data_IF_291759188381
#
_entry.id   IF_291759188381
#
_cell.length_a   1.000
_cell.length_b   1.000
_cell.length_c   1.000
_cell.angle_alpha   90.00
_cell.angle_beta   90.00
_cell.angle_gamma   90.00
#
_symmetry.space_group_name_H-M   'P 1'
#
loop_
_entity.id
_entity.type
_entity.pdbx_description
1 polymer ?
#
# COMPACT_ATOMS: atom_id res chain seq x y z
N UNK A 1 28.73 -5.44 11.26
CA UNK A 1 29.14 -6.43 10.62
C UNK A 1 29.69 -6.13 9.16
N UNK A 2 30.95 -6.91 9.36
CA UNK A 2 31.57 -6.91 7.85
C UNK A 2 30.90 -7.44 6.93
N UNK A 3 30.20 -6.97 6.35
CA UNK A 3 29.66 -7.64 5.09
C UNK A 3 31.01 -8.23 3.97
N UNK A 4 30.51 -9.07 3.49
CA UNK A 4 31.63 -10.30 3.13
C UNK A 4 31.47 -9.64 1.68
N UNK A 5 32.52 -9.56 0.82
CA UNK A 5 32.12 -8.63 -0.46
C UNK A 5 31.06 -9.30 -1.74
N UNK A 6 31.17 -11.21 -1.24
CA UNK A 6 30.21 -11.69 -1.98
C UNK A 6 29.38 -11.73 -1.86
N UNK A 7 28.60 -11.03 -0.58
CA UNK A 7 27.29 -11.34 -0.73
C UNK A 7 26.69 -9.01 -0.92
N UNK A 8 27.85 -8.40 -1.02
CA UNK A 8 27.80 -6.90 -1.66
C UNK A 8 27.51 -7.33 -2.97
N UNK A 9 28.46 -8.41 -3.59
CA UNK A 9 28.29 -8.70 -5.29
C UNK A 9 26.80 -9.67 -5.62
N UNK A 10 26.38 -10.44 -4.76
CA UNK A 10 25.31 -11.10 -5.41
C UNK A 10 24.16 -10.18 -4.77
N UNK A 11 24.14 -9.24 -3.96
CA UNK A 11 22.83 -8.06 -3.66
C UNK A 11 22.98 -7.07 -5.19
N UNK A 12 24.03 -6.58 -5.39
CA UNK A 12 24.31 -5.83 -6.11
C UNK A 12 23.74 -6.39 -7.70
N UNK A 13 23.91 -7.65 -8.67
CA UNK A 13 23.80 -8.24 -9.52
C UNK A 13 22.16 -8.23 -9.68
N UNK A 14 22.22 -9.37 -8.63
CA UNK A 14 20.31 -9.29 -8.32
C UNK A 14 19.94 -8.12 -8.40
N UNK A 15 19.68 -7.41 -7.72
CA UNK A 15 18.91 -5.70 -8.05
C UNK A 15 18.91 -4.97 -9.19
N UNK A 16 20.03 -5.39 -10.25
CA UNK A 16 20.64 -4.89 -11.08
C UNK A 16 19.77 -5.80 -12.46
N UNK A 17 19.10 -7.25 -12.28
CA UNK A 17 18.63 -7.97 -13.07
C UNK A 17 17.34 -7.39 -12.84
N UNK A 18 16.57 -7.52 -11.43
CA UNK A 18 15.67 -7.14 -11.34
C UNK A 18 15.51 -6.05 -12.13
N UNK A 19 16.24 -5.06 -12.23
CA UNK A 19 15.44 -3.56 -12.71
C UNK A 19 15.49 -3.81 -14.28
N UNK A 20 16.43 -4.82 -14.67
CA UNK A 20 16.68 -4.56 -16.49
C UNK A 20 16.43 -5.54 -17.26
N UNK A 21 15.69 -6.33 -16.58
CA UNK A 21 15.41 -7.66 -17.20
C UNK A 21 14.59 -8.18 -17.98
N UNK A 22 14.88 -8.85 -19.03
CA UNK A 22 15.98 -9.81 -19.13
C UNK A 22 17.36 -8.99 -20.03
N UNK A 23 17.81 -9.35 -19.46
CA UNK A 23 19.68 -9.09 -19.19
C UNK A 23 20.38 -9.88 -19.63
N UNK A 24 21.88 -9.89 -20.53
CA UNK A 24 22.89 -10.64 -20.44
C UNK A 24 24.03 -10.39 -19.72
N UNK A 25 24.72 -11.36 -19.09
CA UNK A 25 25.82 -11.19 -17.86
C UNK A 25 26.88 -10.13 -18.61
N UNK A 26 26.84 -9.85 -20.04
CA UNK A 26 27.89 -8.64 -20.43
C UNK A 26 27.00 -7.06 -19.68
N UNK A 27 25.97 -7.08 -19.87
CA UNK A 27 25.04 -6.15 -19.89
C UNK A 27 25.29 -6.02 -18.20
N UNK A 28 25.33 -7.23 -17.27
CA UNK A 28 25.08 -6.34 -15.77
C UNK A 28 26.89 -6.41 -15.16
N UNK A 29 27.72 -6.92 -15.73
CA UNK A 29 28.63 -6.43 -15.57
C UNK A 29 29.27 -5.52 -15.69
N UNK A 30 28.67 -4.20 -17.10
CA UNK A 30 28.72 -3.13 -17.37
C UNK A 30 28.40 -1.96 -16.55
N UNK A 31 26.86 -2.75 -16.47
CA UNK A 31 25.94 -1.94 -15.16
C UNK A 31 26.16 -1.93 -13.89
N UNK A 32 27.00 -3.06 -13.22
CA UNK A 32 27.54 -3.23 -12.17
C UNK A 32 28.77 -3.00 -11.54
N UNK A 33 29.69 -2.18 -12.58
CA UNK A 33 31.40 -2.12 -12.21
C UNK A 33 31.78 -3.51 -12.06
N UNK A 34 31.17 -4.38 -11.69
CA UNK A 34 31.74 -5.73 -11.08
C UNK A 34 32.30 -6.71 -12.58
N UNK A 35 33.83 -7.51 -11.89
CA UNK A 35 34.40 -8.21 -13.25
C UNK A 35 33.56 -9.08 -13.61
N UNK A 36 33.69 -9.45 -15.28
CA UNK A 36 32.52 -10.62 -15.60
C UNK A 36 32.77 -12.09 -15.54
N UNK A 37 33.92 -12.56 -14.58
CA UNK A 37 34.13 -13.52 -14.02
C UNK A 37 33.17 -13.96 -12.58
N UNK A 38 33.27 -12.65 -11.50
CA UNK A 38 32.76 -12.32 -10.70
C UNK A 38 30.52 -12.61 -11.14
N UNK A 39 30.60 -11.47 -11.85
CA UNK A 39 29.47 -11.83 -12.29
C UNK A 39 28.62 -12.83 -12.99
N UNK A 40 29.15 -13.68 -14.07
CA UNK A 40 29.19 -15.14 -14.21
C UNK A 40 29.05 -16.43 -12.92
N UNK A 41 30.00 -16.07 -11.89
CA UNK A 41 29.67 -16.94 -10.84
C UNK A 41 28.71 -16.68 -10.06
N UNK A 42 28.12 -15.45 -9.91
CA UNK A 42 26.87 -15.07 -8.99
C UNK A 42 26.13 -15.51 -9.36
N UNK A 43 25.67 -15.43 -10.79
CA UNK A 43 24.71 -16.08 -11.95
C UNK A 43 24.33 -17.39 -11.57
N UNK A 44 25.50 -18.23 -11.91
CA UNK A 44 25.42 -19.03 -11.41
C UNK A 44 24.92 -19.86 -10.46
N UNK A 45 25.50 -19.36 -9.66
CA UNK A 45 24.61 -19.13 -8.54
C UNK A 45 23.11 -18.92 -7.83
N UNK A 46 23.07 -18.03 -8.26
CA UNK A 46 21.53 -17.52 -8.26
C UNK A 46 20.59 -18.56 -9.29
N UNK A 47 21.41 -19.18 -10.55
CA UNK A 47 20.62 -20.02 -11.32
C UNK A 47 20.70 -21.19 -10.16
N UNK A 48 21.54 -22.07 -9.97
CA UNK A 48 21.28 -23.03 -8.69
C UNK A 48 20.40 -22.97 -7.72
N UNK A 49 20.24 -21.68 -7.03
CA UNK A 49 19.50 -21.32 -6.23
C UNK A 49 18.13 -21.17 -6.29
N UNK A 50 17.54 -21.25 -7.69
CA UNK A 50 16.56 -21.25 -8.53
C UNK A 50 15.94 -20.08 -8.81
N UNK A 51 16.65 -19.01 -8.42
CA UNK A 51 16.00 -17.30 -8.60
C UNK A 51 16.20 -16.96 -10.43
N UNK A 52 17.34 -17.30 -10.72
CA UNK A 52 17.07 -16.99 -11.87
C UNK A 52 16.94 -18.59 -12.76
N UNK A 53 17.36 -17.83 -14.17
CA UNK A 53 17.09 -18.87 -15.07
C UNK A 53 17.40 -18.31 -16.50
N UNK A 54 17.98 -19.26 -17.95
CA UNK A 54 18.11 -18.83 -18.89
C UNK A 54 17.11 -18.71 -19.69
N UNK A 55 16.64 -17.66 -20.51
CA UNK A 55 15.08 -17.63 -21.37
C UNK A 55 15.45 -17.70 -22.91
N UNK A 56 16.33 -17.24 -23.63
CA UNK A 56 16.74 -17.36 -24.88
C UNK A 56 18.00 -16.62 -25.07
N UNK A 57 18.36 -16.75 -26.12
CA UNK A 57 19.37 -16.40 -27.03
C UNK A 57 19.24 -15.17 -27.74
N UNK A 58 19.91 -13.94 -27.79
CA UNK A 58 20.14 -13.08 -28.80
C UNK A 58 20.63 -13.73 -29.62
N UNK A 59 19.75 -13.80 -31.25
CA UNK A 59 20.69 -13.70 -32.23
C UNK A 59 21.13 -12.59 -32.78
N UNK A 60 22.43 -12.11 -32.85
CA UNK A 60 22.77 -11.05 -33.05
C UNK A 60 22.96 -10.62 -35.10
N UNK A 61 22.47 -9.97 -35.56
CA UNK A 61 22.80 -9.85 -36.80
C UNK A 61 24.57 -10.13 -37.02
N UNK A 62 24.76 -9.41 -36.28
CA UNK A 62 26.67 -9.10 -36.35
C UNK A 62 27.23 -10.71 -36.00
N UNK A 63 28.06 -11.09 -37.09
CA UNK A 63 29.15 -12.27 -36.62
C UNK A 63 29.65 -12.18 -35.21
N UNK A 64 29.01 -12.67 -34.52
CA UNK A 64 29.10 -12.77 -33.07
C UNK A 64 28.77 -13.59 -31.90
N UNK A 65 29.45 -14.38 -30.80
CA UNK A 65 29.13 -14.98 -29.76
C UNK A 65 27.39 -15.27 -29.39
N UNK A 66 26.77 -15.83 -29.58
CA UNK A 66 25.41 -15.88 -29.09
C UNK A 66 25.15 -15.32 -27.34
N UNK A 67 24.52 -14.28 -27.01
CA UNK A 67 24.36 -14.18 -26.08
C UNK A 67 23.31 -14.41 -25.53
N UNK A 68 23.36 -15.10 -23.90
CA UNK A 68 22.19 -15.79 -23.31
C UNK A 68 21.54 -14.34 -22.49
N UNK A 69 20.37 -14.46 -22.87
CA UNK A 69 19.21 -13.71 -21.99
C UNK A 69 18.77 -14.07 -20.62
N UNK A 70 18.93 -13.66 -19.56
CA UNK A 70 18.59 -13.91 -17.86
C UNK A 70 17.56 -13.40 -17.73
N UNK A 71 16.59 -14.03 -16.76
CA UNK A 71 15.30 -13.46 -15.97
C UNK A 71 15.11 -14.28 -14.82
N UNK A 72 14.11 -13.85 -13.86
CA UNK A 72 13.56 -14.24 -12.93
C UNK A 72 13.35 -15.40 -12.87
N UNK A 73 12.72 -16.43 -12.39
CA UNK A 73 11.79 -17.43 -11.77
C UNK A 73 11.02 -16.96 -11.00
N UNK A 74 9.75 -15.68 -11.48
CA UNK A 74 9.22 -15.22 -10.69
C UNK A 74 8.46 -15.81 -10.46
N UNK A 75 7.24 -17.13 -11.12
CA UNK A 75 6.46 -17.69 -10.01
C UNK A 75 6.98 -18.96 -8.79
N UNK A 76 8.29 -18.91 -8.97
CA UNK A 76 8.48 -19.56 -7.55
C UNK A 76 8.64 -19.13 -5.98
N UNK A 77 8.43 -18.05 -6.11
CA UNK A 77 8.10 -17.09 -4.85
C UNK A 77 7.17 -16.34 -5.31
N UNK A 78 6.24 -16.28 -4.79
CA UNK A 78 4.87 -15.32 -4.44
C UNK A 78 4.60 -14.82 -3.25
N UNK A 79 4.15 -13.46 -2.71
CA UNK A 79 3.76 -12.73 -1.91
C UNK A 79 2.70 -12.49 -1.94
N UNK A 80 2.10 -12.81 -0.68
CA UNK A 80 0.67 -11.83 -0.52
C UNK A 80 0.49 -10.23 0.15
N UNK A 81 -0.23 -9.42 -0.69
CA UNK A 81 -0.87 -8.46 0.02
C UNK A 81 -2.26 -8.72 0.93
N UNK A 82 -2.75 -7.92 1.97
CA UNK A 82 -4.09 -8.04 2.48
C UNK A 82 -4.17 -6.44 3.20
N UNK A 83 -5.19 -6.36 2.69
CA UNK A 83 -6.12 -4.98 3.09
C UNK A 83 -7.33 -5.90 4.30
N UNK A 84 -6.92 -5.68 5.62
CA UNK A 84 -7.91 -6.05 6.75
C UNK A 84 -8.78 -4.70 6.53
N UNK A 85 -9.93 -4.45 6.04
CA UNK A 85 -10.85 -3.75 6.56
C UNK A 85 -11.73 -3.98 7.38
N UNK A 86 -12.62 -3.33 8.11
CA UNK A 86 -13.94 -3.18 9.60
C UNK A 86 -15.24 -4.27 8.45
N UNK A 87 -14.99 -3.76 6.99
CA UNK A 87 -16.38 -4.11 6.57
C UNK A 87 -16.13 -5.21 5.53
N UNK A 88 -14.60 -4.91 5.07
CA UNK A 88 -13.83 -6.02 3.74
C UNK A 88 -12.92 -5.92 3.76
N UNK A 89 -12.50 -7.52 3.61
CA UNK A 89 -10.63 -7.74 3.22
C UNK A 89 -10.63 -8.23 2.08
N UNK A 90 -9.50 -7.63 1.44
CA UNK A 90 -9.10 -7.68 0.45
C UNK A 90 -7.87 -8.23 0.41
N UNK A 91 -7.65 -9.06 -0.88
CA UNK A 91 -6.50 -10.03 -0.82
C UNK A 91 -5.86 -10.12 -2.51
N UNK A 92 -4.60 -9.66 -2.50
CA UNK A 92 -3.87 -10.42 -3.71
C UNK A 92 -2.30 -10.80 -3.38
N UNK A 93 -2.52 -11.46 -4.69
CA UNK A 93 -1.24 -12.20 -4.72
C UNK A 93 -0.36 -12.12 -5.80
N UNK A 94 0.90 -11.81 -5.72
CA UNK A 94 1.63 -11.40 -6.78
C UNK A 94 2.99 -12.37 -6.83
N UNK A 95 3.67 -12.33 -7.75
CA UNK A 95 4.80 -13.11 -7.86
C UNK A 95 5.89 -12.40 -7.28
N UNK A 96 7.54 -12.57 -8.47
CA UNK A 96 8.69 -11.98 -7.43
C UNK A 96 9.09 -10.73 -8.24
N UNK A 97 7.95 -10.75 -9.42
CA UNK A 97 8.46 -9.38 -10.32
C UNK A 97 7.05 -8.21 -10.21
N UNK A 98 6.43 -8.83 -9.34
CA UNK A 98 5.19 -8.10 -8.85
C UNK A 98 3.61 -8.29 -9.82
N UNK A 99 4.01 -9.57 -10.96
CA UNK A 99 2.65 -10.24 -11.62
C UNK A 99 1.81 -10.02 -10.67
N UNK A 100 0.73 -9.58 -11.18
CA UNK A 100 -0.48 -10.31 -10.12
C UNK A 100 -1.03 -11.35 -10.72
N UNK A 101 -1.32 -12.37 -9.66
CA UNK A 101 -1.70 -13.80 -9.85
C UNK A 101 -3.14 -13.95 -9.32
N UNK A 102 -3.64 -13.48 -8.47
CA UNK A 102 -5.22 -13.56 -8.05
C UNK A 102 -5.67 -12.47 -7.03
N UNK A 103 -6.88 -12.27 -7.11
CA UNK A 103 -7.24 -11.04 -6.11
C UNK A 103 -8.64 -11.23 -5.81
N UNK A 104 -9.09 -11.51 -4.53
CA UNK A 104 -10.07 -11.30 -3.82
C UNK A 104 -10.82 -9.83 -3.30
N UNK A 105 -11.72 -9.94 -2.87
CA UNK A 105 -12.41 -8.97 -1.99
C UNK A 105 -13.51 -9.52 -1.30
N UNK A 106 -13.93 -9.55 0.32
CA UNK A 106 -14.75 -10.96 0.91
C UNK A 106 -15.15 -9.43 2.07
N UNK A 107 -16.66 -10.01 2.36
CA UNK A 107 -16.73 -9.53 4.05
C UNK A 107 -16.05 -9.94 4.85
N UNK A 108 -15.60 -8.67 5.81
CA UNK A 108 -14.77 -9.32 6.72
C UNK A 108 -15.50 -10.05 8.14
N UNK A 109 -15.63 -11.14 8.72
CA UNK A 109 -16.07 -11.33 10.08
C UNK A 109 -16.40 -10.99 10.71
N UNK A 110 -17.52 -10.21 10.96
CA UNK A 110 -17.36 -8.85 12.17
C UNK A 110 -17.39 -9.70 13.59
N UNK A 111 -17.43 -10.56 13.85
CA UNK A 111 -18.04 -10.88 15.17
C UNK A 111 -17.18 -11.53 16.12
N UNK A 112 -15.64 -11.98 14.86
CA UNK A 112 -14.05 -12.43 14.88
C UNK A 112 -13.39 -11.82 15.70
N UNK A 113 -12.72 -12.95 17.02
CA UNK A 113 -11.95 -12.33 17.98
C UNK A 113 -10.64 -12.15 16.69
N UNK A 114 -9.40 -11.45 17.60
CA UNK A 114 -7.96 -11.80 16.53
C UNK A 114 -7.52 -12.76 16.03
N UNK A 115 -8.04 -14.46 17.13
CA UNK A 115 -7.53 -15.73 16.40
C UNK A 115 -8.05 -16.23 15.85
N UNK A 116 -9.36 -15.85 15.65
CA UNK A 116 -10.36 -16.49 14.17
C UNK A 116 -10.26 -15.78 13.53
N UNK A 117 -10.28 -14.12 13.49
CA UNK A 117 -9.50 -13.79 12.22
C UNK A 117 -8.63 -14.01 11.26
N UNK A 118 -7.56 -14.47 12.27
CA UNK A 118 -6.07 -14.80 11.77
C UNK A 118 -5.90 -16.01 11.09
N UNK A 119 -6.72 -16.82 11.78
CA UNK A 119 -7.14 -18.14 10.78
C UNK A 119 -8.15 -17.88 9.57
N UNK A 120 -9.20 -17.35 9.63
CA UNK A 120 -9.85 -17.08 8.50
C UNK A 120 -9.08 -16.72 7.80
N UNK A 121 -8.36 -15.49 7.67
CA UNK A 121 -7.56 -14.69 6.93
C UNK A 121 -6.57 -15.85 6.27
N UNK A 122 -5.33 -16.46 6.73
CA UNK A 122 -4.74 -17.28 6.33
C UNK A 122 -5.82 -18.67 5.28
N UNK A 123 -6.58 -19.04 5.79
CA UNK A 123 -7.26 -19.71 4.74
C UNK A 123 -7.65 -18.97 3.33
N UNK A 124 -8.56 -18.13 3.42
CA UNK A 124 -8.38 -16.96 2.26
C UNK A 124 -7.34 -17.01 1.45
N UNK A 125 -6.28 -17.17 2.18
CA UNK A 125 -4.94 -16.62 1.38
C UNK A 125 -4.51 -18.01 1.05
N UNK A 126 -4.83 -19.17 1.15
CA UNK A 126 -4.79 -20.52 0.94
C UNK A 126 -5.53 -21.19 -0.79
N UNK A 127 -6.45 -20.71 -0.55
CA UNK A 127 -7.88 -20.21 -1.36
C UNK A 127 -7.44 -19.76 -2.37
N UNK A 128 -7.06 -18.61 -2.15
CA UNK A 128 -6.76 -17.78 -3.41
C UNK A 128 -5.45 -18.14 -4.21
N UNK A 129 -4.53 -18.59 -3.22
CA UNK A 129 -2.92 -19.05 -3.80
C UNK A 129 -3.04 -20.32 -4.64
N UNK A 130 -4.02 -21.02 -4.23
CA UNK A 130 -4.39 -22.26 -5.38
C UNK A 130 -3.10 -23.29 -5.46
N UNK A 131 -3.34 -23.36 -6.69
CA UNK A 131 -1.39 -24.35 -6.91
C UNK A 131 -0.46 -23.39 -6.56
N UNK A 132 -0.24 -22.21 -6.25
CA UNK A 132 0.61 -21.08 -6.25
C UNK A 132 0.89 -21.35 -4.23
N UNK A 133 0.27 -22.03 -3.74
CA UNK A 133 0.30 -22.06 -2.19
C UNK A 133 2.07 -22.55 -1.83
N UNK A 134 2.24 -23.28 -2.31
CA UNK A 134 3.56 -24.18 -2.70
C UNK A 134 4.99 -22.88 -2.38
N UNK A 135 4.46 -21.79 -3.40
CA UNK A 135 5.55 -20.98 -3.09
C UNK A 135 5.01 -19.86 -2.51
N UNK A 136 4.11 -19.60 -1.34
CA UNK A 136 4.38 -18.14 -1.54
C UNK A 136 4.96 -18.62 0.16
N UNK A 137 6.11 -16.53 0.23
CA UNK A 137 7.02 -16.56 1.12
C UNK A 137 6.88 -15.75 2.05
N UNK A 138 5.79 -14.65 1.75
CA UNK A 138 5.86 -13.71 2.51
C UNK A 138 4.45 -12.79 2.36
N UNK A 139 4.22 -12.16 4.07
CA UNK A 139 2.62 -11.51 3.38
C UNK A 139 3.15 -10.07 4.34
N UNK A 140 1.95 -9.35 4.13
CA UNK A 140 2.30 -8.22 4.57
C UNK A 140 0.47 -7.62 4.94
N UNK A 141 0.00 -7.47 6.23
CA UNK A 141 -0.95 -6.52 6.12
C UNK A 141 -1.49 -5.24 6.50
N UNK A 142 -2.04 -4.70 6.00
CA UNK A 142 -2.85 -3.56 5.89
C UNK A 142 -3.98 -3.45 7.12
N UNK A 143 -3.91 -2.82 8.18
CA UNK A 143 -5.12 -2.70 8.85
C UNK A 143 -5.10 -1.44 9.86
N UNK A 144 -6.66 -1.36 10.09
CA UNK A 144 -6.71 -0.14 10.31
C UNK A 144 -6.58 0.33 11.73
N UNK A 145 -5.82 1.90 12.13
CA UNK A 145 -5.41 2.45 13.09
C UNK A 145 -3.75 2.14 12.81
N UNK A 146 -3.14 2.39 14.30
CA UNK A 146 -1.51 2.97 14.25
C UNK A 146 -1.22 1.62 14.50
N UNK A 147 -0.33 1.30 13.57
CA UNK A 147 1.02 0.32 13.72
C UNK A 147 2.00 0.50 13.95
N UNK A 148 2.91 0.19 15.14
CA UNK A 148 4.28 0.89 15.76
C UNK A 148 5.01 -0.12 14.68
N UNK A 149 6.43 0.64 14.73
CA UNK A 149 7.36 0.44 13.87
C UNK A 149 8.16 -0.55 13.87
N UNK A 150 7.89 -1.37 14.20
CA UNK A 150 8.44 -2.97 14.65
C UNK A 150 7.38 -4.08 14.22
N UNK A 151 6.53 -3.20 13.79
CA UNK A 151 5.11 -4.11 13.10
C UNK A 151 4.26 -5.11 14.51
N UNK A 152 4.00 -4.90 15.53
CA UNK A 152 3.66 -5.92 16.50
C UNK A 152 2.41 -5.12 17.74
N UNK A 153 2.63 -3.93 17.46
CA UNK A 153 1.75 -3.30 18.72
C UNK A 153 0.46 -2.56 17.42
N UNK A 154 -0.65 -2.98 17.56
CA UNK A 154 -1.99 -2.33 17.00
C UNK A 154 -2.46 -1.68 18.01
N UNK A 155 -3.30 -0.04 17.72
CA UNK A 155 -3.32 1.19 18.52
C UNK A 155 -4.29 1.86 17.67
N UNK A 156 -5.39 2.40 17.94
CA UNK A 156 -6.16 3.54 17.74
C UNK A 156 -6.97 2.70 16.49
N UNK A 157 -7.41 1.31 16.47
CA UNK A 157 -8.11 0.81 15.81
C UNK A 157 -10.04 0.66 16.20
N UNK A 158 -10.64 2.09 16.25
CA UNK A 158 -12.05 2.41 16.65
C UNK A 158 -12.73 1.14 16.09
N UNK A 159 -12.86 0.98 14.56
CA UNK A 159 -13.20 0.26 13.59
C UNK A 159 -13.39 -1.15 13.69
N UNK A 160 -11.71 -1.73 14.46
CA UNK A 160 -11.57 -3.02 15.05
C UNK A 160 -11.03 -3.22 16.27
N UNK A 161 -11.92 -3.21 17.17
CA UNK A 161 -11.06 -2.76 18.75
C UNK A 161 -10.78 -4.14 19.07
N UNK A 162 -11.51 -5.60 18.36
CA UNK A 162 -10.72 -6.97 18.71
C UNK A 162 -9.08 -6.62 18.38
N UNK A 163 -8.54 -6.09 17.46
CA UNK A 163 -7.25 -5.98 16.83
C UNK A 163 -6.43 -5.15 18.54
N UNK A 164 -6.89 -4.15 18.63
CA UNK A 164 -6.14 -3.27 19.38
C UNK A 164 -5.27 -4.30 20.67
N UNK A 165 -3.72 -4.15 20.70
CA UNK A 165 -3.22 -4.74 21.52
C UNK A 165 -3.27 -6.29 21.23
N UNK A 166 -3.39 -6.66 20.12
CA UNK A 166 -3.40 -8.03 20.22
C UNK A 166 -2.40 -8.94 19.68
N UNK A 167 -1.94 -9.92 19.34
CA UNK A 167 -1.22 -10.83 18.89
C UNK A 167 -1.57 -11.31 17.71
N UNK A 168 -2.02 -10.36 16.50
CA UNK A 168 -3.35 -10.60 15.88
C UNK A 168 -1.92 -11.23 14.45
N UNK A 169 -0.82 -10.05 13.99
CA UNK A 169 -0.09 -10.64 12.91
C UNK A 169 1.01 -11.77 13.54
N UNK A 170 1.58 -12.19 14.40
CA UNK A 170 1.68 -12.74 15.04
C UNK A 170 1.13 -14.53 15.09
N UNK A 171 0.02 -14.47 15.44
CA UNK A 171 -0.88 -15.78 15.36
C UNK A 171 -1.00 -15.74 13.64
N UNK A 172 -1.39 -14.58 12.27
CA UNK A 172 -1.05 -14.87 11.22
C UNK A 172 -0.14 -15.71 11.02
N UNK A 173 0.80 -15.20 11.38
CA UNK A 173 2.25 -15.51 10.73
C UNK A 173 2.36 -17.24 10.83
N UNK A 174 2.22 -17.85 11.95
CA UNK A 174 2.50 -19.02 12.39
C UNK A 174 0.88 -19.59 11.85
N UNK A 175 -0.20 -18.83 11.13
CA UNK A 175 -1.29 -19.90 10.57
C UNK A 175 -0.70 -20.00 9.14
N UNK A 176 0.39 -18.90 8.77
CA UNK A 176 0.53 -18.72 7.71
C UNK A 176 2.03 -20.08 6.90
N UNK A 177 2.74 -20.38 8.35
CA UNK A 177 3.72 -20.17 8.09
C UNK A 177 4.74 -20.27 7.68
N UNK A 178 4.87 -18.70 7.09
CA UNK A 178 6.00 -17.98 6.72
C UNK A 178 5.72 -16.70 7.69
N UNK A 179 6.66 -15.08 7.43
CA UNK A 179 6.86 -13.98 7.97
C UNK A 179 5.79 -13.08 7.53
N UNK A 180 4.69 -12.93 8.15
CA UNK A 180 3.88 -11.55 8.30
C UNK A 180 4.59 -10.58 8.87
N UNK A 181 4.61 -9.09 7.87
CA UNK A 181 4.60 -7.73 8.53
C UNK A 181 3.28 -7.19 8.52
N UNK A 182 2.74 -5.89 9.10
CA UNK A 182 2.03 -5.50 8.92
C UNK A 182 2.56 -3.74 8.87
N UNK A 183 1.52 -2.46 7.98
CA UNK A 183 0.71 -1.47 8.36
C UNK A 183 -0.42 -0.84 8.49
N UNK A 184 -0.40 0.91 8.91
CA UNK A 184 -1.67 1.29 8.86
C UNK A 184 -2.02 1.23 6.74
N UNK A 185 -3.12 1.01 6.58
CA UNK A 185 -3.69 0.65 5.62
C UNK A 185 -4.01 1.51 4.61
N UNK A 186 -3.94 2.99 5.45
CA UNK A 186 -3.74 3.98 4.09
C UNK A 186 -2.24 4.51 4.04
N UNK A 187 -1.25 3.79 4.29
CA UNK A 187 0.15 3.94 4.17
C UNK A 187 0.86 3.06 3.48
N UNK A 188 -0.20 1.75 3.45
CA UNK A 188 -0.17 0.63 2.11
C UNK A 188 -1.42 1.48 1.10
N UNK A 189 -2.13 1.87 1.28
CA UNK A 189 -2.34 2.38 -0.09
C UNK A 189 -1.93 3.62 -0.69
N UNK A 190 -0.97 4.37 -0.17
CA UNK A 190 -0.15 5.21 -0.93
C UNK A 190 0.81 4.71 -1.69
N UNK A 191 1.49 3.46 -0.72
CA UNK A 191 2.46 2.55 -1.42
C UNK A 191 2.12 1.94 -2.50
N UNK A 192 1.01 1.59 -2.59
CA UNK A 192 0.41 1.05 -3.85
C UNK A 192 0.33 2.33 -5.09
N UNK A 193 -0.10 2.59 -4.81
CA UNK A 193 -0.35 4.31 -5.63
C UNK A 193 0.78 4.67 -6.17
N UNK A 194 1.58 4.80 -5.35
CA UNK A 194 3.04 4.67 -5.93
C UNK A 194 3.70 4.20 -6.70
N UNK A 195 3.15 2.62 -6.76
CA UNK A 195 3.95 1.76 -7.57
C UNK A 195 3.46 1.53 -8.83
N UNK A 196 1.78 1.77 -8.56
CA UNK A 196 0.65 1.00 -10.05
C UNK A 196 -0.09 2.46 -10.42
N UNK A 197 -0.48 3.16 -9.32
CA UNK A 197 -1.52 3.99 -9.31
C UNK A 197 -0.91 5.64 -9.88
N UNK A 198 -1.48 6.46 -9.20
CA UNK A 198 -1.58 7.96 -9.74
C UNK A 198 -0.57 8.84 -8.72
N UNK A 199 0.26 7.91 -8.00
CA UNK A 199 1.29 8.89 -7.62
C UNK A 199 2.54 8.25 -7.85
N UNK A 200 2.56 7.43 -9.00
CA UNK A 200 4.36 7.08 -9.70
C UNK A 200 4.92 8.36 -9.81
N UNK A 201 5.83 7.73 -9.74
CA UNK A 201 7.01 8.95 -10.00
C UNK A 201 6.89 10.31 -9.32
N UNK A 202 5.89 10.54 -8.51
CA UNK A 202 5.65 11.43 -7.70
C UNK A 202 6.67 11.43 -5.78
N UNK A 203 7.21 12.50 -5.74
CA UNK A 203 7.99 12.23 -4.62
C UNK A 203 7.56 12.43 -2.84
N UNK A 204 6.98 13.72 -3.46
CA UNK A 204 5.87 13.83 -2.03
C UNK A 204 4.47 13.86 -2.51
N UNK A 205 3.94 12.87 -1.70
CA UNK A 205 2.12 12.47 -2.04
C UNK A 205 1.43 12.24 -0.63
N UNK A 206 0.16 12.46 -0.91
CA UNK A 206 -0.63 11.80 0.66
C UNK A 206 -1.53 10.97 -0.31
N UNK A 207 -1.80 10.32 0.66
CA UNK A 207 -3.50 9.21 0.23
C UNK A 207 -3.84 9.94 1.43
N UNK A 208 -5.56 10.33 1.44
CA UNK A 208 -6.24 10.31 2.05
C UNK A 208 -7.93 9.42 1.78
N UNK A 209 -7.86 8.28 2.86
CA UNK A 209 -8.87 7.19 2.46
C UNK A 209 -10.43 7.68 3.03
N UNK A 210 -11.29 7.75 2.58
CA UNK A 210 -12.73 8.37 3.49
C UNK A 210 -13.83 7.39 3.21
N UNK A 211 -13.71 6.28 4.59
CA UNK A 211 -14.37 5.15 4.12
C UNK A 211 -15.83 4.95 5.45
N UNK A 212 -15.20 4.06 6.13
CA UNK A 212 -15.77 3.55 7.28
C UNK A 212 -15.07 4.23 8.77
N UNK A 213 -13.77 4.67 8.49
CA UNK A 213 -12.84 5.93 9.03
C UNK A 213 -12.18 6.55 8.10
N UNK A 214 -11.11 7.50 8.72
CA UNK A 214 -10.58 8.20 7.72
C UNK A 214 -8.83 8.37 8.29
N UNK A 215 -8.64 7.95 6.86
CA UNK A 215 -6.90 7.51 7.45
C UNK A 215 -6.24 8.33 6.17
N UNK A 216 -4.98 8.48 6.52
CA UNK A 216 -4.03 8.97 5.69
C UNK A 216 -2.62 7.99 5.44
N UNK A 217 -1.87 8.37 4.01
CA UNK A 217 -0.77 7.75 4.28
C UNK A 217 0.28 9.35 3.74
N UNK A 218 1.33 9.38 4.45
CA UNK A 218 2.47 10.33 3.98
C UNK A 218 3.38 10.17 3.22
N UNK A 219 3.88 10.70 2.13
CA UNK A 219 5.01 9.86 1.40
C UNK A 219 5.66 11.14 1.36
N UNK A 220 7.18 11.58 1.93
CA UNK A 220 8.15 12.44 1.44
C UNK A 220 9.43 11.74 1.04
N UNK A 221 10.07 12.20 0.01
CA UNK A 221 11.37 11.92 -1.25
C UNK A 221 10.31 10.55 -1.32
N UNK A 222 9.46 9.68 -2.32
CA UNK A 222 9.23 8.52 -2.23
C UNK A 222 9.18 7.44 -1.16
N UNK A 223 9.36 8.20 -0.05
CA UNK A 223 9.08 7.67 1.71
C UNK A 223 8.04 7.37 2.17
N UNK A 224 7.54 6.11 3.00
CA UNK A 224 6.25 6.62 3.32
C UNK A 224 6.38 7.05 5.11
N UNK A 225 6.08 8.11 5.18
CA UNK A 225 6.28 8.61 6.86
C UNK A 225 5.49 8.12 7.85
N UNK A 226 6.51 7.23 8.80
CA UNK A 226 5.08 6.49 9.88
C UNK A 226 5.85 6.90 10.93
N UNK A 227 6.09 7.90 11.73
CA UNK A 227 6.59 8.37 12.63
C UNK A 227 6.94 6.65 13.72
N UNK A 228 7.48 7.36 14.80
CA UNK A 228 7.89 5.90 15.66
C UNK A 228 6.82 5.41 16.48
N UNK A 229 5.16 5.90 16.63
CA UNK A 229 4.26 5.30 16.66
C UNK A 229 3.12 5.21 15.87
N UNK A 230 3.71 5.50 14.79
CA UNK A 230 2.93 5.01 13.61
C UNK A 230 1.42 6.17 13.49
N UNK A 231 1.59 7.71 14.23
CA UNK A 231 0.53 8.64 14.24
C UNK A 231 0.45 9.58 13.31
N UNK A 232 1.63 9.27 12.26
CA UNK A 232 1.87 10.04 11.18
C UNK A 232 0.48 9.90 10.30
N UNK A 233 -0.40 11.07 9.74
CA UNK A 233 -1.34 10.69 8.98
C UNK A 233 -2.67 10.84 9.98
N UNK A 234 -2.58 10.77 10.96
CA UNK A 234 -3.78 10.58 12.04
C UNK A 234 -4.88 11.85 11.60
N UNK A 235 -5.25 12.66 10.85
CA UNK A 235 -5.86 13.42 10.65
C UNK A 235 -7.06 13.74 10.99
N UNK A 236 -7.62 12.69 11.30
CA UNK A 236 -9.42 12.18 11.70
C UNK A 236 -9.30 12.52 13.03
N UNK A 237 -7.80 12.30 13.93
CA UNK A 237 -8.00 12.93 15.24
C UNK A 237 -7.79 14.50 15.58
N UNK A 238 -8.25 15.10 14.40
CA UNK A 238 -7.95 16.53 14.61
C UNK A 238 -9.20 16.95 15.33
N UNK A 239 -9.39 18.14 16.52
CA UNK A 239 -10.46 18.96 16.74
C UNK A 239 -11.52 19.63 15.38
N UNK A 240 -12.45 19.34 15.60
CA UNK A 240 -13.43 20.77 14.82
C UNK A 240 -13.82 21.42 15.40
N UNK A 241 -13.92 22.61 15.37
CA UNK A 241 -14.61 23.28 16.45
C UNK A 241 -14.78 23.87 17.71
N UNK A 242 -15.46 24.01 18.63
CA UNK A 242 -15.35 24.90 20.06
C UNK A 242 -15.32 23.42 20.83
N UNK A 243 -16.35 22.46 20.54
CA UNK A 243 -16.32 21.58 21.53
C UNK A 243 -15.30 20.43 20.93
N UNK A 244 -14.45 20.29 20.27
CA UNK A 244 -13.54 19.27 20.03
C UNK A 244 -13.90 18.17 19.32
N UNK A 245 -15.07 17.98 18.03
CA UNK A 245 -15.75 16.91 17.81
C UNK A 245 -14.57 16.39 16.90
N UNK A 246 -14.13 15.40 16.64
CA UNK A 246 -13.00 14.65 15.74
C UNK A 246 -13.67 15.00 14.12
N UNK A 247 -12.72 15.22 13.35
CA UNK A 247 -12.76 15.47 11.82
C UNK A 247 -13.41 14.34 11.23
N UNK A 248 -12.87 13.10 11.70
CA UNK A 248 -13.25 11.64 11.48
C UNK A 248 -14.57 11.76 11.30
N UNK A 249 -15.44 12.30 12.71
CA UNK A 249 -16.95 12.13 12.74
C UNK A 249 -17.86 12.72 11.66
N UNK A 250 -16.94 13.59 11.09
CA UNK A 250 -17.87 14.63 10.11
C UNK A 250 -18.04 13.94 8.75
N UNK A 251 -16.87 13.44 8.35
CA UNK A 251 -16.07 12.92 6.71
C UNK A 251 -16.73 11.37 6.33
N UNK A 252 -16.53 10.68 7.75
CA UNK A 252 -16.38 9.26 7.38
C UNK A 252 -18.30 8.82 7.32
N UNK A 253 -17.86 7.65 6.17
CA UNK A 253 -19.50 7.24 6.05
C UNK A 253 -20.51 6.96 7.02
N UNK A 254 -20.07 6.08 8.50
CA UNK A 254 -20.23 6.08 9.58
C UNK A 254 -21.24 7.63 10.88
N UNK A 255 -20.53 8.13 10.59
CA UNK A 255 -20.41 9.61 10.82
C UNK A 255 -21.56 10.15 10.29
N UNK A 256 -21.77 10.08 8.92
CA UNK A 256 -22.51 11.20 7.91
C UNK A 256 -23.70 10.69 8.35
N UNK A 257 -24.28 9.39 8.67
CA UNK A 257 -24.98 8.75 8.85
C UNK A 257 -25.40 9.08 10.17
N UNK A 258 -24.77 9.06 11.56
CA UNK A 258 -25.13 9.71 12.57
C UNK A 258 -25.77 11.10 13.13
N UNK A 259 -24.48 11.78 11.90
CA UNK A 259 -24.68 13.43 12.03
C UNK A 259 -26.43 13.59 11.31
N UNK A 260 -26.65 12.65 10.10
CA UNK A 260 -28.11 12.67 9.52
C UNK A 260 -29.32 12.41 10.49
N UNK A 261 -29.21 11.56 11.31
CA UNK A 261 -29.99 10.97 12.11
C UNK A 261 -30.31 11.98 13.37
N UNK A 262 -28.78 12.40 14.11
CA UNK A 262 -29.38 13.72 14.74
C UNK A 262 -30.36 14.87 14.37
N UNK A 263 -29.89 15.06 13.19
CA UNK A 263 -30.64 16.11 12.44
C UNK A 263 -32.28 15.61 12.08
N UNK A 264 -32.91 14.59 12.31
CA UNK A 264 -33.53 13.79 12.45
C UNK A 264 -33.96 13.29 10.69
N UNK A 265 -33.44 13.12 10.49
CA UNK A 265 -33.01 12.13 8.52
C UNK A 265 -32.60 11.10 8.69
N UNK A 266 -33.22 10.02 8.35
CA UNK A 266 -32.26 8.73 7.96
C UNK A 266 -32.29 8.59 6.52
N UNK A 267 -30.88 8.22 6.36
CA UNK A 267 -30.51 8.05 4.76
C UNK A 267 -29.86 6.34 5.20
N UNK A 268 -30.10 6.05 3.79
CA UNK A 268 -29.65 4.62 3.55
C UNK A 268 -28.68 4.55 3.30
N UNK A 269 -27.56 5.34 2.66
CA UNK A 269 -26.65 5.59 2.08
C UNK A 269 -26.29 6.99 2.08
N UNK A 270 -24.58 7.34 2.75
CA UNK A 270 -24.01 8.45 2.97
C UNK A 270 -23.82 9.37 1.36
N UNK A 271 -24.14 8.65 0.45
CA UNK A 271 -23.99 8.98 -1.00
C UNK A 271 -25.37 9.97 -0.98
N UNK A 272 -25.90 10.05 -0.37
CA UNK A 272 -27.65 11.14 -0.20
C UNK A 272 -27.43 12.67 0.38
N UNK A 273 -25.95 12.47 0.87
CA UNK A 273 -25.79 13.76 1.25
C UNK A 273 -25.05 14.59 0.32
N UNK A 274 -24.55 14.01 -0.83
CA UNK A 274 -23.96 14.67 -2.02
C UNK A 274 -25.07 14.64 -3.03
N UNK A 275 -26.07 14.20 -3.07
CA UNK A 275 -27.21 13.97 -4.19
C UNK A 275 -27.30 15.51 -4.84
N UNK A 276 -27.36 15.93 -5.60
CA UNK A 276 -27.40 17.51 -6.65
C UNK A 276 -29.25 18.23 -5.74
N UNK A 277 -29.91 17.00 -5.63
CA UNK A 277 -31.36 17.28 -5.79
C UNK A 277 -31.64 17.21 -3.41
N UNK A 278 -30.85 16.78 -3.33
CA UNK A 278 -30.55 16.78 -1.46
C UNK A 278 -31.60 17.70 -0.78
N UNK A 279 -32.57 17.26 0.22
CA UNK A 279 -33.11 18.41 1.08
C UNK A 279 -32.04 19.32 2.05
N UNK A 280 -32.96 20.44 2.23
CA UNK A 280 -32.05 21.32 3.17
C UNK A 280 -31.31 20.77 4.19
N UNK A 281 -31.74 20.28 5.03
CA UNK A 281 -30.67 19.43 5.94
C UNK A 281 -29.94 18.77 5.68
N UNK A 282 -29.86 17.50 4.55
CA UNK A 282 -28.42 17.26 4.19
C UNK A 282 -27.64 18.10 3.24
N UNK A 283 -28.31 18.97 2.36
CA UNK A 283 -26.87 20.23 2.30
C UNK A 283 -26.91 20.97 3.34
N UNK A 284 -27.03 21.18 4.39
CA UNK A 284 -26.09 21.75 6.23
C UNK A 284 -24.99 20.69 6.12
N UNK A 285 -25.42 19.37 6.43
CA UNK A 285 -24.74 18.38 6.43
C UNK A 285 -23.49 18.38 5.83
N UNK A 286 -23.79 18.50 4.12
CA UNK A 286 -22.49 18.54 3.40
C UNK A 286 -21.93 19.68 3.41
N UNK A 287 -22.33 21.05 3.78
CA UNK A 287 -21.48 22.10 3.93
C UNK A 287 -20.61 21.79 5.00
N UNK A 288 -20.98 20.92 6.19
CA UNK A 288 -19.85 20.43 7.42
C UNK A 288 -19.19 19.84 6.92
N UNK A 289 -19.21 18.54 6.18
CA UNK A 289 -18.45 17.97 5.28
C UNK A 289 -17.48 18.36 4.38
N UNK A 290 -17.72 19.54 3.82
CA UNK A 290 -16.94 20.15 2.78
C UNK A 290 -15.75 21.07 3.43
N UNK A 291 -16.49 21.50 4.94
CA UNK A 291 -15.63 22.49 5.72
C UNK A 291 -14.51 21.33 6.55
N UNK A 292 -14.99 20.14 7.16
CA UNK A 292 -14.00 19.12 7.70
C UNK A 292 -13.47 18.68 6.68
N UNK A 293 -13.42 18.12 5.58
CA UNK A 293 -12.89 18.21 4.41
C UNK A 293 -11.88 19.11 4.07
N UNK A 294 -11.94 20.09 3.93
CA UNK A 294 -10.97 21.09 3.69
C UNK A 294 -9.67 21.33 4.76
N UNK A 295 -10.12 21.02 6.17
CA UNK A 295 -9.17 21.17 7.47
C UNK A 295 -8.09 20.00 6.88
N UNK A 296 -8.64 18.75 6.44
CA UNK A 296 -7.77 17.92 6.64
C UNK A 296 -6.99 17.85 5.44
N UNK A 297 -7.52 18.62 4.59
CA UNK A 297 -6.88 18.99 3.03
C UNK A 297 -5.44 19.99 3.20
N UNK A 298 -5.97 21.01 3.70
CA UNK A 298 -5.03 22.01 3.98
C UNK A 298 -4.09 21.31 5.47
N UNK A 299 -4.02 20.86 6.54
CA UNK A 299 -3.86 20.28 7.70
C UNK A 299 -2.50 19.07 6.80
N UNK A 300 -3.10 17.99 5.32
CA UNK A 300 -2.24 17.69 4.93
C UNK A 300 -1.23 18.61 3.82
N UNK A 301 -1.72 19.62 3.59
CA UNK A 301 -0.61 20.49 2.61
C UNK A 301 0.36 21.25 3.44
N UNK A 302 -0.16 21.74 4.63
CA UNK A 302 1.05 22.34 5.21
C UNK A 302 1.64 21.63 5.81
N UNK A 303 1.53 20.00 6.25
CA UNK A 303 2.34 19.18 6.73
C UNK A 303 3.57 18.80 6.21
N UNK A 304 3.62 18.84 4.91
CA UNK A 304 4.77 18.21 3.85
C UNK A 304 4.84 18.78 2.64
N UNK A 305 3.89 19.67 2.55
CA UNK A 305 3.85 20.80 1.08
C UNK A 305 3.72 19.52 -0.30
N UNK A 306 2.65 18.47 -0.20
CA UNK A 306 3.02 17.35 -1.33
C UNK A 306 2.57 18.38 -2.95
N UNK A 307 3.24 17.54 -3.82
CA UNK A 307 2.68 17.61 -5.11
C UNK A 307 1.06 17.21 -5.34
N UNK A 308 1.06 16.36 -4.85
CA UNK A 308 -0.39 15.61 -4.86
C UNK A 308 -0.99 15.27 -4.10
N UNK A 309 -2.28 14.84 -3.77
CA UNK A 309 -3.12 14.17 -2.55
C UNK A 309 -4.12 13.22 -3.59
N UNK A 310 -4.06 11.98 -3.22
CA UNK A 310 -4.63 11.17 -3.66
C UNK A 310 -5.68 10.64 -2.88
N UNK A 311 -7.34 10.63 -3.44
CA UNK A 311 -8.24 10.88 -2.66
C UNK A 311 -9.00 9.29 -2.84
N UNK A 312 -8.94 8.25 -1.97
CA UNK A 312 -9.81 6.92 -2.17
C UNK A 312 -10.86 6.75 -0.52
N UNK A 313 -11.72 5.53 -1.05
CA UNK A 313 -12.03 5.23 -0.05
C UNK A 313 -14.07 5.42 -0.34
N UNK A 314 -14.63 4.72 -0.05
CA UNK A 314 -16.36 4.56 -0.62
C UNK A 314 -16.83 6.17 -0.31
N UNK A 315 -16.48 6.91 0.50
CA UNK A 315 -17.26 7.86 0.58
C UNK A 315 -16.73 9.08 -0.66
N UNK A 316 -15.28 8.93 -0.89
CA UNK A 316 -14.28 10.25 -2.00
C UNK A 316 -15.57 9.66 -3.50
N UNK A 317 -15.65 8.69 -3.66
CA UNK A 317 -16.50 8.48 -5.09
C UNK A 317 -17.75 9.15 -5.26
N UNK A 318 -18.04 9.76 -3.93
CA UNK A 318 -19.43 10.60 -4.22
C UNK A 318 -19.04 12.29 -4.43
N UNK A 319 -17.29 12.59 -4.47
CA UNK A 319 -16.59 13.58 -5.01
C UNK A 319 -16.56 13.97 -5.84
N UNK A 320 -16.67 13.31 -7.29
CA UNK A 320 -16.00 13.14 -8.44
C UNK A 320 -16.22 14.44 -9.14
N UNK A 321 -17.41 15.21 -9.20
CA UNK A 321 -17.43 16.55 -9.22
C UNK A 321 -16.84 17.36 -8.43
N UNK A 322 -16.36 17.37 -7.63
CA UNK A 322 -16.09 18.43 -6.70
C UNK A 322 -14.36 18.70 -6.38
N UNK A 323 -13.73 17.84 -7.06
CA UNK A 323 -12.05 18.20 -7.07
C UNK A 323 -11.76 19.74 -7.13
N UNK A 324 -12.38 20.35 -8.58
CA UNK A 324 -12.19 21.99 -8.68
C UNK A 324 -12.33 22.62 -7.66
N UNK A 325 -13.75 22.49 -6.97
CA UNK A 325 -14.14 23.36 -6.02
C UNK A 325 -13.43 22.98 -4.84
N UNK A 326 -12.56 21.96 -4.41
CA UNK A 326 -11.60 21.90 -3.39
C UNK A 326 -10.45 22.59 -3.36
N UNK A 327 -9.61 22.60 -4.78
CA UNK A 327 -8.12 23.06 -5.30
C UNK A 327 -8.85 24.51 -5.46
N UNK A 328 -9.36 24.97 -5.77
CA UNK A 328 -10.17 26.39 -5.77
C UNK A 328 -10.11 27.04 -3.92
N UNK A 329 -10.54 26.30 -2.92
CA UNK A 329 -11.25 26.89 -1.46
C UNK A 329 -9.30 26.98 -1.14
N UNK A 330 -8.28 25.48 -1.36
CA UNK A 330 -7.26 25.08 -1.07
C UNK A 330 -6.40 26.25 -1.52
N UNK A 331 -6.49 26.79 -2.84
CA UNK A 331 -5.61 27.91 -3.50
C UNK A 331 -6.02 29.19 -2.47
N UNK A 332 -7.06 29.91 -2.29
CA UNK A 332 -8.02 30.80 -1.76
C UNK A 332 -7.03 30.81 -0.40
N UNK A 333 -7.30 29.94 0.63
CA UNK A 333 -6.59 29.64 1.98
C UNK A 333 -5.36 29.99 2.17
N UNK A 334 -4.45 29.04 1.13
CA UNK A 334 -3.10 28.68 1.33
C UNK A 334 -1.86 29.86 -0.04
N UNK A 335 -2.75 29.47 -1.29
CA UNK A 335 -1.93 30.63 -1.80
C UNK A 335 -1.66 29.33 -2.79
N UNK A 336 -1.85 28.38 -2.43
CA UNK A 336 -1.06 26.89 -3.13
C UNK A 336 -2.27 25.97 -3.58
N UNK A 337 -2.05 25.13 -3.78
CA UNK A 337 -2.68 23.83 -3.69
C UNK A 337 -2.01 22.79 -4.49
N UNK A 338 -1.73 21.46 -3.74
CA UNK A 338 -1.36 20.30 -4.30
C UNK A 338 -2.68 19.65 -5.36
N UNK A 339 -2.35 19.02 -6.39
CA UNK A 339 -3.03 18.22 -7.24
C UNK A 339 -3.76 17.29 -6.42
N UNK A 340 -5.45 17.66 -6.59
CA UNK A 340 -6.00 16.62 -6.07
C UNK A 340 -6.53 15.58 -7.31
N UNK A 341 -6.35 14.34 -7.02
CA UNK A 341 -6.69 13.02 -7.57
C UNK A 341 -7.59 12.44 -7.23
N UNK A 342 -8.24 10.90 -7.36
CA UNK A 342 -8.39 10.10 -6.95
C UNK A 342 -7.34 8.62 -7.42
N UNK A 343 -7.97 8.12 -6.32
CA UNK A 343 -7.67 6.90 -6.56
C UNK A 343 -7.64 5.85 -7.61
N UNK A 344 -6.33 5.27 -8.35
CA UNK A 344 -6.94 4.56 -9.56
C UNK A 344 -6.27 3.46 -9.62
N UNK A 345 -6.15 2.76 -8.45
CA UNK A 345 -6.38 1.42 -7.88
C UNK A 345 -7.24 1.22 -6.78
N UNK A 346 -8.49 2.15 -7.01
CA UNK A 346 -10.00 2.31 -6.14
C UNK A 346 -9.72 1.35 -4.67
N UNK A 347 -10.70 0.06 -4.61
CA UNK A 347 -10.70 -0.80 -3.13
C UNK A 347 -9.62 -1.40 -3.08
N UNK A 348 -8.25 -1.80 -3.84
CA UNK A 348 -7.73 -2.76 -3.79
C UNK A 348 -6.24 -1.69 -3.60
N UNK A 349 -6.38 -0.61 -3.43
CA UNK A 349 -4.95 0.17 -3.24
C UNK A 349 -3.99 -0.35 -1.88
N UNK A 350 -5.15 -0.55 -1.13
CA UNK A 350 -4.22 -1.24 0.12
C UNK A 350 -3.96 -2.54 -0.15
N UNK A 351 -4.30 -3.57 -0.92
CA UNK A 351 -4.26 -4.87 -1.03
C UNK A 351 -2.85 -4.70 -1.90
N UNK A 352 -2.56 -3.86 -2.88
CA UNK A 352 -1.58 -3.74 -3.85
C UNK A 352 -0.42 -3.18 -2.92
N UNK A 353 -0.57 -2.40 -2.59
CA UNK A 353 0.61 -1.92 -1.44
C UNK A 353 1.32 -2.63 -0.57
N UNK A 354 0.10 -3.68 -0.10
CA UNK A 354 0.75 -4.54 0.61
C UNK A 354 1.67 -5.84 0.63
N UNK A 355 1.07 -6.18 -1.02
CA UNK A 355 2.15 -7.03 -1.47
C UNK A 355 3.28 -5.90 -2.39
N UNK A 356 3.19 -4.73 -2.61
CA UNK A 356 4.86 -3.93 -2.84
C UNK A 356 5.64 -4.37 -1.54
N UNK A 357 5.18 -3.95 -0.20
CA UNK A 357 5.37 -4.36 0.60
C UNK A 357 6.01 -5.63 1.42
N UNK A 358 5.57 -6.90 1.06
CA UNK A 358 5.68 -7.92 0.88
C UNK A 358 6.82 -8.42 -0.07
N UNK A 359 6.90 -7.82 -1.33
CA UNK A 359 8.00 -8.20 -2.32
C UNK A 359 8.81 -7.43 -2.08
N UNK A 360 9.22 -6.06 -1.16
CA UNK A 360 10.24 -5.37 -0.46
C UNK A 360 10.98 -6.35 0.81
N UNK A 361 10.16 -7.27 1.10
CA UNK A 361 10.39 -7.85 2.62
C UNK A 361 11.15 -9.30 1.92
N UNK A 362 10.45 -9.76 0.46
CA UNK A 362 11.07 -10.70 0.10
C UNK A 362 12.11 -10.83 -0.72
N UNK A 363 12.47 -9.14 -1.10
CA UNK A 363 13.71 -8.83 -1.64
C UNK A 363 14.78 -8.74 -0.58
N UNK A 364 14.75 -8.41 0.65
CA UNK A 364 15.77 -8.33 1.49
C UNK A 364 15.95 -9.64 1.79
N UNK A 365 15.02 -10.03 1.86
CA UNK A 365 15.56 -12.03 2.49
C UNK A 365 16.27 -12.60 1.34
N UNK A 366 16.39 -11.94 0.15
CA UNK A 366 17.21 -12.40 -0.94
C UNK A 366 18.55 -11.88 -1.16
N UNK A 367 18.61 -10.46 -0.07
CA UNK A 367 19.74 -10.28 0.55
C UNK A 367 19.62 -8.72 -0.04
N UNK A 368 19.00 -7.79 -0.45
CA UNK A 368 18.93 -6.65 -1.28
C UNK A 368 18.93 -5.74 -0.42
N UNK A 369 19.76 -5.04 -0.51
CA UNK A 369 19.97 -3.55 0.02
C UNK A 369 18.52 -2.68 0.42
N UNK A 370 18.61 -2.24 1.34
CA UNK A 370 16.95 -1.20 1.32
C UNK A 370 17.49 0.11 0.46
N UNK A 371 18.46 0.70 0.48
CA UNK A 371 18.59 1.53 -0.27
C UNK A 371 17.87 1.50 -1.94
N UNK A 372 18.06 0.50 -2.30
CA UNK A 372 17.99 -0.46 -3.44
C UNK A 372 16.60 -0.27 -4.05
N UNK A 373 15.41 -0.93 -2.79
CA UNK A 373 14.30 -1.51 -2.72
C UNK A 373 13.09 -0.03 -3.66
N UNK A 374 13.13 0.97 -3.44
CA UNK A 374 12.64 1.94 -4.08
C UNK A 374 12.91 1.82 -5.60
N UNK A 375 13.67 1.65 -6.56
CA UNK A 375 14.09 1.34 -7.62
C UNK A 375 13.68 -0.02 -7.85
N UNK A 376 13.26 -0.99 -7.46
CA UNK A 376 12.95 -2.26 -8.14
C UNK A 376 11.47 -1.99 -8.95
N UNK A 377 11.24 -2.68 -9.52
CA UNK A 377 9.76 -3.28 -10.16
C UNK A 377 8.98 -3.95 -8.86
N UNK A 378 7.76 -3.38 -8.72
CA UNK A 378 6.39 -3.84 -7.85
C UNK A 378 5.42 -4.44 -8.62
#
# INVERSE_FOLDING_TARGET
MVHDTRDINRTTVLAELLRHRPITRKQLADLTGISAATVTRTIDQLIADGIVHEVSELVSEQRGRRAVLLDVVAPRSVVTGIDLGASNTRIVTADLVGGIRAQVSLPTPQDAGPDALAAWVADEVARLAGPDRPHLRSAYVGLPGAVSSDGRTITNAPNMPQLERSEFIATLSDALGFPVAGDNDANLALLGEQHFGAARGVPTAVMITIGAGLGAGVAVDGRILRGKRGVVGEFGQLPAGPLGTRLELMVTGPGLTHLAAESGIRIDSPAEVFAHDAPQPLRALRAHFDQALLIVLTAATVSCEPELIVLGGGVSASLADDLERYDTMLTHHLGVAPRLVFSTLGEYAGAHGAAVAALHDRYRALGVRETELATLPA
#
